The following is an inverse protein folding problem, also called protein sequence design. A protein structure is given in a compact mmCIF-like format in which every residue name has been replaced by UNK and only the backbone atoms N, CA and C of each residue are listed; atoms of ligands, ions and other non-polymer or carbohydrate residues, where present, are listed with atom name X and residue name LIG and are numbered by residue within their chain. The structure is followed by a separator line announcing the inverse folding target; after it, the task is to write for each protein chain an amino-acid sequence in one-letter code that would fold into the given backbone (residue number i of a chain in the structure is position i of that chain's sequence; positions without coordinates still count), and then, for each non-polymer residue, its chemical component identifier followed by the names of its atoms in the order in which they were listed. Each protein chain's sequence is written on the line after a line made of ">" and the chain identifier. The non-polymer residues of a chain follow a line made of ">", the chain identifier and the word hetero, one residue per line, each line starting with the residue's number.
data_IF_896392145220
#
_entry.id   IF_896392145220
#
_cell.length_a   1.000
_cell.length_b   1.000
_cell.length_c   1.000
_cell.angle_alpha   90.00
_cell.angle_beta   90.00
_cell.angle_gamma   90.00
#
_symmetry.space_group_name_H-M   'P 1'
#
loop_
_entity.id
_entity.type
_entity.pdbx_description
1 polymer ?
#
# COMPACT_ATOMS: atom_id res chain seq x y z
N UNK A 1 1.01 -24.21 13.89
CA UNK A 1 2.62 -24.35 12.85
C UNK A 1 3.57 -23.12 12.60
N UNK A 2 4.92 -23.78 13.18
CA UNK A 2 5.99 -23.02 13.16
C UNK A 2 6.05 -22.60 11.67
N UNK A 3 6.07 -21.13 10.78
CA UNK A 3 6.75 -21.20 9.10
C UNK A 3 8.16 -21.36 9.35
N UNK A 4 8.83 -20.68 10.02
CA UNK A 4 10.11 -20.69 10.01
C UNK A 4 11.01 -22.19 9.93
N UNK A 5 11.90 -22.44 9.21
CA UNK A 5 12.61 -23.42 8.69
C UNK A 5 11.26 -24.48 7.81
N UNK A 6 9.91 -24.20 7.76
CA UNK A 6 9.28 -24.54 6.83
C UNK A 6 9.07 -23.87 5.39
N UNK A 7 8.88 -25.40 4.26
CA UNK A 7 8.92 -25.13 2.70
C UNK A 7 7.18 -24.19 2.83
N UNK A 8 6.92 -23.29 1.74
CA UNK A 8 5.71 -22.45 1.48
C UNK A 8 4.84 -23.84 1.09
N UNK A 9 5.28 -25.04 0.39
CA UNK A 9 4.32 -25.62 0.51
C UNK A 9 3.77 -26.77 1.59
N UNK A 10 4.61 -26.94 2.43
CA UNK A 10 4.37 -27.46 3.60
C UNK A 10 3.55 -26.70 4.76
N UNK A 11 3.81 -25.24 4.45
CA UNK A 11 2.77 -24.40 4.87
C UNK A 11 1.09 -24.67 3.98
N UNK A 12 1.30 -24.60 2.52
CA UNK A 12 0.48 -24.94 2.08
C UNK A 12 -0.48 -26.13 2.94
N UNK A 13 0.21 -27.23 2.74
CA UNK A 13 -0.26 -28.43 3.70
C UNK A 13 -0.73 -28.23 3.99
N UNK A 14 -0.29 -28.26 5.45
CA UNK A 14 -0.97 -27.41 6.92
C UNK A 14 -2.12 -26.99 7.16
N UNK A 15 -2.14 -25.70 6.18
CA UNK A 15 -3.36 -24.81 5.92
C UNK A 15 -4.68 -25.61 5.17
N UNK A 16 -4.28 -26.70 4.03
CA UNK A 16 -5.38 -27.45 3.21
C UNK A 16 -5.58 -28.48 4.25
N UNK A 17 -4.81 -28.90 5.37
CA UNK A 17 -5.42 -30.27 6.35
C UNK A 17 -6.18 -29.38 7.60
N UNK A 18 -6.13 -28.06 7.73
CA UNK A 18 -6.73 -27.60 8.95
C UNK A 18 -8.04 -26.98 8.44
N UNK A 19 -8.30 -26.60 6.83
CA UNK A 19 -9.64 -26.19 6.27
C UNK A 19 -10.45 -27.23 5.74
N UNK A 20 -10.08 -28.78 6.04
CA UNK A 20 -10.31 -29.47 5.33
C UNK A 20 -10.56 -29.38 3.30
N UNK A 21 -9.30 -28.48 2.74
CA UNK A 21 -9.64 -28.11 1.41
C UNK A 21 -8.57 -28.48 0.93
N UNK A 22 -8.09 -29.65 0.88
CA UNK A 22 -6.78 -30.44 0.25
C UNK A 22 -6.68 -30.51 -1.46
N UNK A 23 -7.80 -30.15 -1.99
CA UNK A 23 -8.01 -29.95 -3.52
C UNK A 23 -8.21 -28.65 -3.65
N UNK A 24 -8.45 -27.42 -2.90
CA UNK A 24 -8.93 -26.27 -3.30
C UNK A 24 -7.95 -25.21 -2.77
N UNK A 25 -6.59 -25.31 -1.88
CA UNK A 25 -5.86 -24.66 -1.53
C UNK A 25 -4.85 -24.76 -3.09
N UNK A 26 -4.35 -23.21 -3.68
CA UNK A 26 -3.60 -23.54 -4.84
C UNK A 26 -2.88 -22.14 -4.20
N UNK A 27 -1.72 -21.55 -5.10
CA UNK A 27 -1.22 -20.50 -5.40
C UNK A 27 -2.07 -19.75 -6.35
N UNK A 28 -2.48 -18.35 -6.11
CA UNK A 28 -3.16 -17.98 -7.33
C UNK A 28 -1.56 -17.43 -8.26
N UNK A 29 -2.48 -18.05 -9.77
CA UNK A 29 -1.26 -17.71 -10.89
C UNK A 29 -1.18 -15.89 -10.53
N UNK A 30 -0.39 -15.24 -9.96
CA UNK A 30 0.12 -14.26 -9.98
C UNK A 30 1.52 -13.81 -10.34
N UNK A 31 2.25 -13.02 -11.09
CA UNK A 31 3.15 -12.55 -11.07
C UNK A 31 3.69 -11.94 -9.41
N UNK A 32 4.32 -12.37 -8.84
CA UNK A 32 4.76 -12.30 -7.51
C UNK A 32 6.23 -11.56 -7.77
N UNK A 33 6.64 -10.54 -7.03
CA UNK A 33 8.24 -10.52 -7.17
C UNK A 33 9.16 -11.98 -6.76
N UNK A 34 10.10 -12.37 -8.08
CA UNK A 34 10.99 -13.08 -7.36
C UNK A 34 11.54 -13.56 -5.93
N UNK A 35 11.41 -14.40 -5.78
CA UNK A 35 11.52 -14.59 -4.12
C UNK A 35 11.91 -16.32 -3.63
N UNK A 36 13.05 -16.13 -3.20
CA UNK A 36 13.55 -17.95 -3.00
C UNK A 36 12.53 -18.70 -2.28
N UNK A 37 11.52 -17.83 -1.41
CA UNK A 37 10.47 -19.42 -1.23
C UNK A 37 9.84 -19.69 -2.59
N UNK A 38 9.33 -19.10 -3.23
CA UNK A 38 8.86 -19.44 -4.69
C UNK A 38 9.77 -20.71 -5.41
N UNK A 39 11.14 -20.90 -5.08
CA UNK A 39 12.07 -21.94 -5.69
C UNK A 39 12.15 -22.71 -4.79
N UNK A 40 11.48 -23.05 -3.69
CA UNK A 40 11.26 -23.66 -2.44
C UNK A 40 11.97 -23.89 -1.07
N UNK A 41 12.89 -22.74 -0.99
CA UNK A 41 13.24 -22.13 -0.04
C UNK A 41 12.54 -22.20 1.43
N UNK A 42 12.97 -22.60 2.65
CA UNK A 42 12.45 -22.45 3.80
C UNK A 42 12.30 -21.47 4.00
N UNK A 43 11.21 -20.82 5.05
CA UNK A 43 11.02 -19.42 5.30
C UNK A 43 12.40 -19.01 6.48
N UNK A 44 12.93 -17.81 6.68
CA UNK A 44 13.74 -17.74 7.41
C UNK A 44 13.19 -17.23 8.82
N UNK A 45 14.12 -17.05 9.81
CA UNK A 45 13.46 -16.75 11.06
C UNK A 45 13.67 -15.14 10.48
N UNK A 46 13.15 -14.37 10.62
CA UNK A 46 12.88 -12.84 10.74
C UNK A 46 13.27 -12.05 11.77
N UNK A 47 14.21 -11.22 11.98
CA UNK A 47 14.62 -10.66 13.12
C UNK A 47 13.18 -10.16 13.35
N UNK A 48 13.46 -10.52 15.19
CA UNK A 48 12.00 -9.86 15.67
C UNK A 48 11.71 -8.46 15.46
N UNK A 49 12.73 -7.50 15.99
CA UNK A 49 12.51 -6.30 15.86
C UNK A 49 12.02 -5.68 14.47
N UNK A 50 12.89 -5.96 13.58
CA UNK A 50 12.26 -5.76 12.35
C UNK A 50 10.96 -6.29 12.04
N UNK A 51 10.47 -7.02 12.34
CA UNK A 51 8.92 -8.01 12.49
C UNK A 51 7.89 -6.60 13.36
N UNK A 52 8.50 -6.25 14.41
CA UNK A 52 7.57 -5.06 15.40
C UNK A 52 7.82 -3.93 14.89
N UNK A 53 8.70 -3.41 14.29
CA UNK A 53 9.09 -2.21 13.39
C UNK A 53 7.92 -2.12 12.54
N UNK A 54 7.92 -3.25 11.49
CA UNK A 54 7.16 -3.56 10.23
C UNK A 54 5.78 -3.49 10.69
N UNK A 55 5.46 -3.97 11.66
CA UNK A 55 3.95 -3.88 12.31
C UNK A 55 3.41 -3.19 13.04
N UNK A 56 4.60 -1.77 13.73
CA UNK A 56 4.28 -0.60 13.90
C UNK A 56 3.73 0.49 13.12
N UNK A 57 4.35 0.21 11.84
CA UNK A 57 4.39 1.08 10.22
C UNK A 57 3.35 0.41 9.71
N UNK A 58 2.54 -0.83 9.82
CA UNK A 58 1.07 -1.52 9.29
C UNK A 58 0.17 -0.28 10.10
N UNK A 59 0.22 -0.22 11.86
CA UNK A 59 -0.45 -0.35 12.36
C UNK A 59 -0.88 1.58 12.04
N UNK A 60 0.21 2.21 12.33
CA UNK A 60 0.59 3.82 12.26
C UNK A 60 -0.33 4.14 10.69
N UNK A 61 0.16 3.30 9.72
CA UNK A 61 -0.40 3.13 8.33
C UNK A 61 -1.89 3.70 8.36
N UNK A 62 -2.59 1.91 8.82
CA UNK A 62 -3.72 2.07 8.79
C UNK A 62 -4.82 2.93 9.26
N UNK A 63 -3.99 3.46 10.57
CA UNK A 63 -5.04 4.55 11.55
C UNK A 63 -4.60 6.10 10.32
N UNK A 64 -3.54 6.69 9.62
CA UNK A 64 -2.92 7.34 8.97
C UNK A 64 -4.35 7.47 7.84
N UNK A 65 -4.18 6.57 6.60
CA UNK A 65 -5.16 6.43 5.50
C UNK A 65 -6.38 6.63 6.07
N UNK A 66 -7.25 5.70 7.30
CA UNK A 66 -8.21 5.92 7.42
C UNK A 66 -8.66 7.18 8.11
N UNK A 67 -7.61 7.83 8.67
CA UNK A 67 -7.90 9.12 9.03
C UNK A 67 -7.78 9.94 7.90
N UNK A 68 -7.31 9.83 6.82
CA UNK A 68 -7.44 10.54 5.40
C UNK A 68 -8.72 10.31 4.31
N UNK A 69 -9.19 9.18 4.68
CA UNK A 69 -10.46 8.84 4.02
C UNK A 69 -12.04 8.88 4.82
N UNK A 70 -11.51 9.33 5.78
CA UNK A 70 -12.87 9.50 6.72
C UNK A 70 -13.94 10.39 6.54
N UNK A 71 -13.91 11.26 5.55
CA UNK A 71 -14.42 12.17 4.72
C UNK A 71 -15.24 11.67 3.46
N UNK A 72 -14.22 10.43 2.88
CA UNK A 72 -15.02 10.31 1.72
C UNK A 72 -15.83 9.23 1.64
N UNK A 73 -17.22 9.41 1.44
CA UNK A 73 -18.29 9.01 1.26
C UNK A 73 -18.11 7.58 0.58
N UNK A 74 -17.27 7.71 -0.73
CA UNK A 74 -16.59 6.51 -2.00
C UNK A 74 -15.94 5.74 -1.68
N UNK A 75 -14.96 6.04 -0.52
CA UNK A 75 -13.83 5.29 0.27
C UNK A 75 -14.36 3.25 0.35
N UNK A 76 -13.43 2.67 -0.20
CA UNK A 76 -13.28 1.24 0.01
C UNK A 76 -12.85 0.69 1.68
N UNK A 77 -13.24 0.35 1.90
CA UNK A 77 -12.68 0.04 3.73
C UNK A 77 -11.14 -0.44 3.27
N UNK A 78 -10.50 0.02 4.33
CA UNK A 78 -9.11 -0.10 4.51
C UNK A 78 -8.43 -1.34 4.83
N UNK A 79 -7.76 -1.89 3.83
CA UNK A 79 -7.69 -3.17 3.62
C UNK A 79 -5.97 -3.44 3.34
N UNK A 80 -5.79 -4.73 3.62
CA UNK A 80 -4.21 -5.00 3.53
C UNK A 80 -4.40 -5.59 2.03
N UNK A 81 -3.65 -5.26 1.04
CA UNK A 81 -3.71 -5.96 -0.12
C UNK A 81 -2.56 -7.07 -0.35
N UNK A 82 -2.64 -8.53 -0.51
CA UNK A 82 -1.63 -9.48 -0.42
C UNK A 82 -0.84 -9.36 -1.26
N UNK A 83 -0.74 -8.93 -2.95
CA UNK A 83 -0.15 -9.12 -4.35
C UNK A 83 1.63 -8.29 -4.04
N UNK A 84 0.77 -6.68 -3.09
CA UNK A 84 1.89 -6.00 -3.00
C UNK A 84 2.18 -5.82 -1.31
N UNK A 85 1.41 -6.36 -0.53
CA UNK A 85 1.72 -6.33 0.69
C UNK A 85 1.25 -4.67 1.36
N UNK A 86 0.43 -4.16 0.80
CA UNK A 86 0.35 -2.38 1.06
C UNK A 86 -0.95 -2.56 1.60
N UNK A 87 -1.42 -1.92 2.73
CA UNK A 87 -2.33 -1.04 3.13
C UNK A 87 -3.41 0.07 2.34
N UNK A 88 -3.77 0.02 1.74
CA UNK A 88 -4.49 0.40 1.26
C UNK A 88 -6.35 0.83 1.01
N UNK A 89 -6.74 2.01 0.62
CA UNK A 89 -7.98 2.02 0.18
C UNK A 89 -8.72 2.54 -1.18
N UNK A 90 -9.44 2.68 -1.83
CA UNK A 90 -9.72 3.52 -3.01
C UNK A 90 -11.18 3.83 -3.27
N UNK A 91 -10.93 5.22 -3.61
CA UNK A 91 -12.26 6.09 -3.36
C UNK A 91 -12.21 6.59 -4.89
N UNK A 92 -13.83 6.38 -5.16
CA UNK A 92 -14.37 5.93 -6.21
C UNK A 92 -15.05 7.60 -6.95
N UNK A 93 -14.47 7.88 -7.79
CA UNK A 93 -15.32 9.46 -7.82
C UNK A 93 -16.47 9.04 -8.98
N UNK A 94 -16.76 8.41 -9.57
CA UNK A 94 -17.85 8.51 -10.54
C UNK A 94 -18.68 7.17 -10.08
N UNK A 95 -19.70 7.37 -9.71
CA UNK A 95 -20.67 6.01 -8.52
C UNK A 95 -21.83 5.72 -9.94
N UNK A 96 -21.11 4.43 -10.28
CA UNK A 96 -22.16 3.79 -11.01
C UNK A 96 -21.69 3.56 -12.51
N UNK A 97 -20.18 3.42 -12.87
CA UNK A 97 -19.20 3.25 -13.56
C UNK A 97 -18.48 2.10 -13.28
N UNK A 98 -18.29 1.47 -14.44
CA UNK A 98 -17.67 0.36 -14.18
C UNK A 98 -16.34 0.62 -13.48
N UNK A 99 -15.57 -0.38 -12.79
CA UNK A 99 -14.23 -0.43 -11.95
C UNK A 99 -13.08 0.36 -12.28
N UNK A 100 -13.49 -0.38 -14.04
CA UNK A 100 -11.92 0.06 -15.09
C UNK A 100 -12.11 0.78 -15.84
N UNK A 101 -13.42 1.49 -14.96
CA UNK A 101 -13.65 3.03 -16.36
C UNK A 101 -13.84 4.66 -15.62
N UNK A 102 -13.96 4.24 -14.08
CA UNK A 102 -14.33 5.17 -12.87
C UNK A 102 -13.18 6.02 -12.72
N UNK A 103 -13.33 7.35 -12.65
CA UNK A 103 -11.79 8.03 -12.02
C UNK A 103 -12.01 7.33 -10.68
N UNK A 104 -10.68 7.61 -10.15
CA UNK A 104 -11.06 6.85 -8.51
C UNK A 104 -9.34 7.25 -8.13
N UNK A 105 -9.02 7.54 -6.74
CA UNK A 105 -7.50 8.22 -6.23
C UNK A 105 -7.71 6.41 -5.39
N UNK A 106 -6.39 6.12 -5.09
CA UNK A 106 -5.82 5.16 -4.23
C UNK A 106 -5.27 6.00 -3.28
N UNK A 107 -4.86 5.19 -2.20
CA UNK A 107 -4.71 6.11 -0.71
C UNK A 107 -4.06 4.99 -0.26
N UNK A 108 -3.32 4.80 0.01
CA UNK A 108 -1.85 4.05 0.74
C UNK A 108 -0.89 3.87 1.38
N UNK A 109 -0.16 2.71 1.55
CA UNK A 109 0.98 2.42 2.18
C UNK A 109 1.68 1.71 1.56
N UNK A 110 2.73 1.44 1.69
CA UNK A 110 3.73 0.28 0.87
C UNK A 110 4.92 0.42 1.56
N UNK A 111 5.13 -1.08 2.18
CA UNK A 111 6.47 -1.41 3.53
C UNK A 111 7.64 -1.03 2.28
N UNK A 112 7.47 -0.89 1.40
CA UNK A 112 8.85 -0.56 0.30
C UNK A 112 8.67 -1.64 -0.52
N UNK A 113 9.22 -1.04 -2.00
CA UNK A 113 9.42 -2.21 -3.41
C UNK A 113 10.35 -1.55 -4.52
N UNK A 114 10.55 -2.18 -5.41
CA UNK A 114 11.35 -1.79 -6.46
C UNK A 114 11.51 -0.20 -6.58
N UNK A 115 10.43 0.28 -6.38
CA UNK A 115 10.81 2.11 -6.55
C UNK A 115 11.33 2.41 -5.33
N UNK A 116 10.46 2.37 -4.37
CA UNK A 116 11.51 3.02 -3.29
C UNK A 116 11.60 1.88 -2.04
N UNK A 117 13.35 1.43 -1.78
CA UNK A 117 13.73 0.75 -0.32
C UNK A 117 12.81 1.23 0.53
N UNK A 118 12.23 1.73 0.75
CA UNK A 118 11.92 1.98 2.35
C UNK A 118 10.07 2.23 2.32
N UNK A 119 9.53 2.44 3.75
CA UNK A 119 8.45 2.26 3.46
C UNK A 119 7.62 3.66 2.69
N UNK A 120 6.86 4.14 2.54
CA UNK A 120 6.39 5.13 1.82
C UNK A 120 4.39 5.18 1.76
N UNK A 121 3.75 6.39 1.76
CA UNK A 121 2.73 6.59 1.32
C UNK A 121 2.84 6.99 0.05
N UNK A 122 1.26 6.39 -0.57
CA UNK A 122 1.40 7.03 -1.90
C UNK A 122 -0.23 7.06 -1.89
N UNK A 123 -0.52 8.38 -2.60
CA UNK A 123 -1.83 8.75 -3.15
C UNK A 123 -1.52 8.64 -5.06
N UNK A 124 -2.69 7.93 -5.88
CA UNK A 124 -2.41 7.44 -6.80
C UNK A 124 -4.31 7.69 -7.66
N UNK A 125 -4.27 8.91 -8.26
CA UNK A 125 -4.42 9.26 -9.11
C UNK A 125 -5.33 8.28 -10.53
N UNK A 126 -6.28 8.12 -11.10
CA UNK A 126 -6.58 6.97 -12.45
C UNK A 126 -7.88 7.65 -12.88
N UNK A 127 -7.63 7.54 -14.54
CA UNK A 127 -6.31 7.15 -14.79
C UNK A 127 -5.11 8.19 -14.39
N UNK A 128 -3.87 7.80 -15.01
CA UNK A 128 -3.08 8.62 -14.87
C UNK A 128 -2.83 10.39 -15.30
N UNK A 129 -3.04 11.17 -14.58
CA UNK A 129 -2.71 12.56 -15.11
C UNK A 129 -1.23 13.03 -16.15
N UNK A 130 -1.34 14.01 -17.46
CA UNK A 130 -0.29 14.21 -17.75
C UNK A 130 0.69 14.63 -16.51
N UNK A 131 2.11 14.11 -16.69
CA UNK A 131 3.11 14.83 -15.74
C UNK A 131 3.09 16.32 -15.80
N UNK A 132 2.61 17.05 -16.93
CA UNK A 132 2.67 18.75 -17.20
C UNK A 132 1.23 19.11 -16.44
N UNK A 133 0.33 18.57 -16.19
CA UNK A 133 -0.57 19.21 -15.77
C UNK A 133 -0.80 18.75 -14.00
N UNK A 134 0.12 18.28 -13.03
CA UNK A 134 0.21 17.97 -11.72
C UNK A 134 0.51 19.41 -10.89
N UNK A 135 -0.70 19.28 -10.20
CA UNK A 135 -0.35 20.90 -9.14
C UNK A 135 1.06 20.91 -8.21
N UNK A 136 1.53 21.60 -8.12
CA UNK A 136 2.85 21.96 -6.82
C UNK A 136 2.38 20.83 -5.67
N UNK A 137 3.07 20.07 -4.74
CA UNK A 137 3.18 19.78 -3.64
C UNK A 137 3.97 20.58 -2.60
N UNK A 138 3.36 20.88 -1.41
CA UNK A 138 4.13 21.80 -0.37
C UNK A 138 4.44 21.00 0.86
N UNK A 139 3.26 19.98 1.48
CA UNK A 139 3.23 19.60 2.79
C UNK A 139 3.92 18.24 2.66
N UNK A 140 5.13 18.25 2.25
CA UNK A 140 6.53 17.14 2.26
C UNK A 140 5.81 15.70 1.12
N UNK A 141 4.75 15.89 0.27
CA UNK A 141 4.51 14.80 -0.54
C UNK A 141 5.68 15.45 -2.06
N UNK A 142 5.66 14.44 -2.39
CA UNK A 142 6.54 14.47 -4.23
C UNK A 142 5.48 13.89 -5.14
N UNK A 143 5.65 14.26 -6.65
CA UNK A 143 5.08 13.47 -7.32
C UNK A 143 6.06 12.47 -7.60
N UNK A 144 5.74 11.23 -8.01
CA UNK A 144 6.40 10.41 -8.49
C UNK A 144 5.66 10.12 -10.25
N UNK A 145 6.62 9.65 -11.23
CA UNK A 145 6.44 9.96 -12.74
C UNK A 145 6.89 8.90 -13.18
N UNK A 146 7.63 7.93 -12.74
CA UNK A 146 8.42 7.00 -13.51
C UNK A 146 8.11 5.34 -13.62
N UNK A 147 7.14 5.20 -14.66
CA UNK A 147 6.04 3.39 -14.72
C UNK A 147 4.43 4.11 -14.04
N UNK A 148 4.45 5.06 -12.93
CA UNK A 148 2.93 5.46 -12.64
C UNK A 148 3.28 6.62 -12.17
N UNK A 149 2.15 7.39 -12.10
CA UNK A 149 2.06 8.47 -11.33
C UNK A 149 1.23 8.92 -10.42
N UNK A 150 1.83 9.68 -9.33
CA UNK A 150 0.72 9.55 -7.66
C UNK A 150 2.30 10.79 -6.95
N UNK A 151 1.14 10.50 -5.93
CA UNK A 151 1.96 11.33 -4.81
C UNK A 151 2.60 10.32 -3.61
N UNK A 152 3.83 10.93 -3.46
CA UNK A 152 4.51 9.73 -2.02
C UNK A 152 4.71 11.04 -1.21
N UNK A 153 5.02 9.91 -0.26
CA UNK A 153 5.66 11.02 1.16
C UNK A 153 6.35 9.61 1.43
N UNK A 154 7.78 9.57 1.44
CA UNK A 154 8.66 9.00 1.95
C UNK A 154 8.80 8.54 3.70
N UNK A 155 9.39 7.43 4.06
CA UNK A 155 9.78 7.01 5.27
C UNK A 155 10.76 8.37 5.71
N UNK A 156 11.48 8.67 5.35
CA UNK A 156 12.88 9.01 5.87
C UNK A 156 12.43 10.62 5.87
N UNK A 157 11.58 11.09 5.23
CA UNK A 157 10.65 12.35 5.39
C UNK A 157 9.46 12.61 6.80
N UNK A 158 9.05 11.58 6.64
CA UNK A 158 8.27 11.33 8.24
C UNK A 158 9.27 11.32 9.19
N UNK A 159 10.11 10.34 9.59
CA UNK A 159 10.98 10.15 10.70
C UNK A 159 12.10 11.14 11.07
N UNK A 160 12.40 11.79 9.85
CA UNK A 160 12.77 13.31 9.98
C UNK A 160 12.19 14.21 10.41
N UNK A 161 10.75 14.16 10.67
CA UNK A 161 9.58 14.99 11.74
C UNK A 161 10.43 14.61 12.75
N UNK A 162 9.98 15.40 14.25
CA UNK A 162 9.68 15.48 15.92
C UNK A 162 8.92 14.69 15.69
N UNK A 163 8.92 13.17 16.61
CA UNK A 163 7.70 12.37 17.16
C UNK A 163 6.58 12.60 17.02
N UNK A 164 6.03 14.11 17.44
CA UNK A 164 5.11 14.49 17.94
C UNK A 164 4.32 15.51 16.74
N UNK A 165 5.02 15.73 16.03
CA UNK A 165 4.81 16.26 14.45
C UNK A 165 4.44 15.15 13.20
N UNK A 166 5.03 13.71 13.44
CA UNK A 166 4.72 12.63 12.55
C UNK A 166 3.20 12.86 11.78
N UNK A 167 2.73 12.50 12.78
CA UNK A 167 1.04 11.85 12.06
C UNK A 167 0.41 13.31 11.92
N UNK A 168 0.67 14.40 12.24
CA UNK A 168 0.44 15.47 11.51
C UNK A 168 1.21 16.06 10.37
N UNK A 169 2.18 15.53 9.77
CA UNK A 169 2.93 15.68 8.98
C UNK A 169 2.24 15.12 7.76
N UNK A 170 2.08 13.53 8.33
CA UNK A 170 1.36 12.48 7.50
C UNK A 170 0.30 12.93 6.51
N UNK A 171 -0.81 13.47 8.02
CA UNK A 171 -2.16 13.43 7.49
C UNK A 171 -1.89 14.96 6.66
N UNK A 172 -1.41 15.91 6.84
CA UNK A 172 -1.30 17.36 6.21
C UNK A 172 -0.89 16.74 4.54
N UNK A 173 -0.01 15.73 4.44
CA UNK A 173 0.75 15.76 3.25
C UNK A 173 -0.38 14.64 2.38
N UNK A 174 -0.87 14.01 3.30
CA UNK A 174 -1.96 13.15 2.54
C UNK A 174 -3.27 14.04 1.96
N UNK A 175 -3.77 15.21 2.88
CA UNK A 175 -4.32 15.94 2.34
C UNK A 175 -4.24 16.68 1.49
N UNK A 176 -3.26 17.33 1.50
CA UNK A 176 -2.50 18.07 -0.03
C UNK A 176 -2.46 16.98 -0.99
N UNK A 177 -2.27 16.19 -1.03
CA UNK A 177 -2.17 15.20 -2.53
C UNK A 177 -3.44 14.50 -2.88
N UNK A 178 -4.41 13.93 -2.03
CA UNK A 178 -5.48 13.52 -2.51
C UNK A 178 -6.30 15.06 -3.24
N UNK A 179 -6.29 16.10 -2.61
CA UNK A 179 -6.25 17.33 -3.23
C UNK A 179 -5.78 17.88 -4.90
N UNK A 180 -4.69 17.66 -4.90
CA UNK A 180 -4.01 17.92 -5.83
C UNK A 180 -4.30 16.26 -6.88
N UNK A 181 -4.41 15.19 -6.89
CA UNK A 181 -5.17 14.38 -7.02
C UNK A 181 -6.67 14.58 -8.10
N UNK A 182 -7.32 14.78 -7.37
CA UNK A 182 -8.46 15.80 -7.87
C UNK A 182 -8.57 16.63 -8.74
N UNK A 183 -8.13 17.22 -8.09
CA UNK A 183 -8.15 18.81 -9.22
C UNK A 183 -7.38 18.17 -10.46
N UNK A 184 -6.00 17.21 -10.49
CA UNK A 184 -5.50 16.98 -11.52
C UNK A 184 -6.61 15.83 -12.56
N UNK A 185 -7.45 15.29 -11.88
CA UNK A 185 -9.03 14.45 -12.82
C UNK A 185 -9.62 15.17 -13.09
N UNK A 186 -9.76 16.58 -12.89
CA UNK A 186 -11.19 17.34 -13.47
C UNK A 186 -10.89 17.95 -14.11
N UNK A 187 -9.19 18.51 -15.12
CA UNK A 187 -8.95 19.45 -15.60
C UNK A 187 -8.51 18.70 -16.94
#
# INVERSE_FOLDING_TARGET
>A
HALAGSSMGEGLDWLAERLDARDALRLPEHALPGHPLADGAPFSEADRNARAELAAWFANATEAVRGAIQREPAASPVRCWPHHFDIASLITLDPGVDAEDARSIGVGFSPGDPSYAQPYFYITPWPYPSPESLPPLSSGARWHREGWTGAVVLGEAIIAQRHERQAEFVAGALREAMDASRAALEG
#
